data_IF_111320318676
#
_entry.id   IF_111320318676
#
_cell.length_a   1.000
_cell.length_b   1.000
_cell.length_c   1.000
_cell.angle_alpha   90.00
_cell.angle_beta   90.00
_cell.angle_gamma   90.00
#
_symmetry.space_group_name_H-M   'P 1'
#
loop_
_entity.id
_entity.type
_entity.pdbx_description
1 polymer ?
#
# COMPACT_ATOMS: atom_id res chain seq x y z
N UNK A 1 -2.92 8.61 -0.37
CA UNK A 1 -3.78 9.34 -0.35
C UNK A 1 -5.32 9.07 -1.43
N UNK A 2 -4.83 8.37 -2.46
CA UNK A 2 -5.87 7.51 -3.71
C UNK A 2 -7.08 6.75 -2.49
N UNK A 3 -6.25 5.77 -1.77
CA UNK A 3 -7.37 4.91 -0.94
C UNK A 3 -8.16 5.22 -0.10
N UNK A 4 -7.71 6.56 1.24
CA UNK A 4 -8.03 6.94 1.86
C UNK A 4 -9.95 7.33 1.76
N UNK A 5 -10.12 8.04 0.89
CA UNK A 5 -11.31 8.64 0.22
C UNK A 5 -12.31 7.10 0.34
N UNK A 6 -11.95 6.39 -0.84
CA UNK A 6 -12.61 5.35 -0.55
C UNK A 6 -12.88 4.39 0.71
N UNK A 7 -11.81 4.54 1.13
CA UNK A 7 -12.03 3.61 2.95
C UNK A 7 -13.33 4.49 3.64
N UNK A 8 -13.18 5.29 3.80
CA UNK A 8 -13.98 6.46 4.06
C UNK A 8 -15.51 6.21 3.75
N UNK A 9 -15.72 6.12 2.55
CA UNK A 9 -16.74 5.39 1.99
C UNK A 9 -17.34 4.02 2.04
N UNK A 10 -16.01 3.27 2.57
CA UNK A 10 -16.25 1.83 2.86
C UNK A 10 -16.82 1.37 3.99
N UNK A 11 -16.26 1.98 5.03
CA UNK A 11 -16.03 1.65 6.16
C UNK A 11 -17.72 1.83 7.29
N UNK A 12 -18.10 0.79 7.44
CA UNK A 12 -19.43 0.77 8.25
C UNK A 12 -19.05 1.60 9.77
N UNK A 13 -17.81 1.10 10.17
CA UNK A 13 -17.68 1.81 11.78
C UNK A 13 -16.97 3.19 11.85
N UNK A 14 -16.50 3.31 10.66
CA UNK A 14 -15.76 4.40 10.22
C UNK A 14 -14.73 4.61 11.19
N UNK A 15 -14.20 3.72 11.41
CA UNK A 15 -12.59 3.30 12.19
C UNK A 15 -12.16 2.24 10.97
N UNK A 16 -10.72 3.63 10.88
CA UNK A 16 -10.10 3.53 9.59
C UNK A 16 -8.38 3.36 10.27
N UNK A 17 -7.80 1.52 10.09
CA UNK A 17 -6.42 1.83 10.13
C UNK A 17 -5.73 2.13 9.13
N UNK A 18 -4.64 2.70 9.50
CA UNK A 18 -3.84 3.58 8.13
C UNK A 18 -2.25 3.20 8.15
N UNK A 19 -1.60 2.03 7.41
CA UNK A 19 -0.82 1.87 7.91
C UNK A 19 0.47 2.55 6.64
N UNK A 20 1.30 3.07 6.54
CA UNK A 20 1.99 4.15 5.94
C UNK A 20 3.96 4.25 6.68
N UNK A 21 4.65 4.24 5.76
CA UNK A 21 5.83 4.50 6.43
C UNK A 21 5.73 6.38 7.10
N UNK A 22 6.40 6.42 8.27
CA UNK A 22 6.83 7.40 9.14
C UNK A 22 6.78 8.51 8.13
N UNK A 23 7.63 8.94 7.32
CA UNK A 23 7.62 9.91 6.02
C UNK A 23 6.62 10.23 5.92
N UNK A 24 5.75 9.45 5.48
CA UNK A 24 4.28 9.60 4.79
C UNK A 24 3.23 10.36 5.23
N UNK A 25 3.27 9.45 6.74
CA UNK A 25 2.10 10.08 8.03
C UNK A 25 2.83 11.38 8.55
N UNK A 26 4.39 11.80 8.31
CA UNK A 26 4.89 13.15 8.83
C UNK A 26 4.34 14.24 7.88
N UNK A 27 3.99 13.65 6.88
CA UNK A 27 3.85 14.82 5.78
C UNK A 27 2.69 16.03 5.82
N UNK A 28 2.76 16.83 5.40
CA UNK A 28 2.12 18.03 5.64
C UNK A 28 0.66 17.92 4.85
N UNK A 29 1.05 17.13 3.30
CA UNK A 29 -0.17 17.05 2.64
C UNK A 29 -0.53 15.64 3.60
N UNK A 30 -0.24 14.74 3.84
CA UNK A 30 -0.73 13.36 4.70
C UNK A 30 -2.36 14.10 5.37
N UNK A 31 -1.32 14.87 6.26
CA UNK A 31 -1.85 15.62 7.45
C UNK A 31 -3.21 16.58 6.96
N UNK A 32 -3.22 17.39 6.36
CA UNK A 32 -3.78 18.31 5.49
C UNK A 32 -5.25 17.56 5.39
N UNK A 33 -4.94 16.37 4.48
CA UNK A 33 -5.85 15.45 4.05
C UNK A 33 -6.74 14.91 5.07
N UNK A 34 -6.08 14.08 6.18
CA UNK A 34 -6.57 13.58 7.45
C UNK A 34 -7.59 14.66 8.25
N UNK A 35 -7.09 15.40 8.21
CA UNK A 35 -7.91 16.96 8.47
C UNK A 35 -9.17 17.09 8.19
N UNK A 36 -9.13 16.82 6.66
CA UNK A 36 -10.16 17.51 5.55
C UNK A 36 -11.56 16.29 5.63
N UNK A 37 -11.13 15.20 6.06
CA UNK A 37 -11.88 13.85 6.87
C UNK A 37 -12.80 13.42 8.27
N UNK A 38 -11.87 14.37 9.27
CA UNK A 38 -11.87 14.27 10.30
C UNK A 38 -13.22 14.14 11.33
N UNK A 39 -14.35 14.73 10.54
CA UNK A 39 -15.47 14.81 10.83
C UNK A 39 -16.72 13.57 10.40
N UNK A 40 -15.77 12.56 9.67
CA UNK A 40 -17.05 11.88 9.15
C UNK A 40 -16.25 10.19 9.47
N UNK A 41 -14.83 10.22 10.16
CA UNK A 41 -14.22 9.36 10.54
C UNK A 41 -13.26 9.17 11.18
N UNK A 42 -12.79 7.85 12.27
CA UNK A 42 -11.21 7.71 12.83
C UNK A 42 -10.27 7.08 12.38
N UNK A 43 -9.30 8.02 12.77
CA UNK A 43 -8.23 7.72 11.48
C UNK A 43 -6.99 6.73 12.53
N UNK A 44 -6.71 5.73 12.87
CA UNK A 44 -5.55 4.84 13.55
C UNK A 44 -4.36 4.65 12.78
N UNK A 45 -3.59 5.93 12.88
CA UNK A 45 -2.04 5.68 11.46
C UNK A 45 -1.16 4.77 12.51
N UNK A 46 -0.42 4.02 12.11
CA UNK A 46 0.72 3.09 12.46
C UNK A 46 1.92 3.34 11.35
N UNK A 47 2.83 3.99 11.82
CA UNK A 47 4.25 3.99 11.17
C UNK A 47 4.48 2.30 11.29
N UNK A 48 5.10 1.88 10.01
CA UNK A 48 5.30 0.23 9.67
C UNK A 48 6.76 0.38 9.15
N UNK A 49 7.48 1.25 10.06
CA UNK A 49 8.80 1.27 9.82
C UNK A 49 9.78 -0.31 10.10
N UNK A 50 10.62 -0.27 8.65
CA UNK A 50 11.32 -1.60 8.17
C UNK A 50 10.18 -3.07 7.40
N UNK A 51 8.89 -2.39 7.45
CA UNK A 51 8.10 -3.77 6.70
C UNK A 51 8.36 -3.53 4.73
N UNK A 52 8.93 -2.32 4.82
CA UNK A 52 9.71 -1.77 3.28
C UNK A 52 10.52 -2.77 2.89
N UNK A 53 11.16 -2.84 3.48
CA UNK A 53 12.75 -2.82 3.73
C UNK A 53 12.82 -4.67 3.80
N UNK A 54 12.09 -5.45 4.61
CA UNK A 54 11.53 -6.57 4.67
C UNK A 54 11.03 -7.19 3.51
N UNK A 55 10.22 -6.43 3.02
CA UNK A 55 9.37 -6.83 1.59
C UNK A 55 9.97 -6.82 0.64
N UNK A 56 11.66 -6.12 0.36
CA UNK A 56 12.12 -6.20 -0.76
C UNK A 56 13.35 -6.96 -0.70
N UNK A 57 13.81 -7.51 1.05
CA UNK A 57 14.44 -8.64 0.73
C UNK A 57 13.82 -10.11 0.85
N UNK A 58 12.35 -9.86 0.78
CA UNK A 58 11.76 -11.12 0.64
C UNK A 58 11.70 -12.48 2.45
N UNK A 59 11.91 -11.20 3.01
CA UNK A 59 12.54 -11.75 4.64
C UNK A 59 10.96 -11.92 5.34
N UNK A 60 10.24 -13.11 4.95
CA UNK A 60 8.84 -13.78 5.42
C UNK A 60 8.70 -13.53 7.01
N UNK A 61 9.92 -14.14 7.52
CA UNK A 61 9.99 -14.24 8.85
C UNK A 61 9.55 -12.60 9.52
N UNK A 62 10.30 -12.01 9.05
CA UNK A 62 10.41 -10.23 9.64
C UNK A 62 9.12 -10.04 9.09
N UNK A 63 8.85 -9.82 7.94
CA UNK A 63 7.34 -9.55 7.11
C UNK A 63 6.13 -10.01 8.24
N UNK A 64 6.16 -11.13 8.65
CA UNK A 64 5.26 -11.81 9.68
C UNK A 64 5.46 -11.47 10.68
N UNK A 65 6.47 -11.02 11.85
CA UNK A 65 6.54 -10.81 12.83
C UNK A 65 6.27 -8.94 12.51
N UNK A 66 6.59 -7.87 11.72
CA UNK A 66 6.37 -6.80 12.02
C UNK A 66 4.67 -6.38 11.26
N UNK A 67 4.34 -7.27 10.72
CA UNK A 67 2.89 -7.36 10.31
C UNK A 67 2.03 -7.38 11.32
N UNK A 68 2.63 -8.22 12.37
CA UNK A 68 1.93 -8.35 13.45
C UNK A 68 1.51 -8.00 14.36
N UNK A 69 2.83 -7.51 14.72
CA UNK A 69 3.51 -6.17 15.71
C UNK A 69 2.33 -4.85 15.52
N UNK A 70 2.30 -4.87 14.24
CA UNK A 70 2.01 -3.13 13.61
C UNK A 70 0.02 -3.28 13.71
N UNK A 71 -0.98 -4.66 13.16
CA UNK A 71 -2.02 -5.00 13.37
C UNK A 71 -2.59 -5.01 14.81
N UNK A 72 -1.68 -5.65 15.58
CA UNK A 72 -1.54 -5.22 17.18
C UNK A 72 -1.73 -3.87 17.47
N UNK A 73 -1.16 -3.02 17.50
CA UNK A 73 -0.65 -1.47 17.56
C UNK A 73 -2.25 -0.42 17.27
N UNK A 74 -2.93 -1.02 15.89
CA UNK A 74 -3.50 -0.24 15.09
C UNK A 74 -5.34 -0.73 15.90
N UNK A 75 -5.52 -1.91 17.05
CA UNK A 75 -5.97 -2.22 17.82
C UNK A 75 -7.76 -3.50 17.20
N UNK A 76 -8.51 -3.17 17.92
CA UNK A 76 -9.78 -4.57 17.76
C UNK A 76 -9.92 -4.33 16.43
N UNK A 77 -10.07 -5.20 15.69
CA UNK A 77 -10.76 -5.04 14.48
C UNK A 77 -12.43 -6.06 14.38
N UNK A 78 -12.91 -5.31 13.58
CA UNK A 78 -14.48 -6.03 13.51
C UNK A 78 -15.30 -4.80 13.12
N UNK A 79 -16.75 -5.52 13.35
CA UNK A 79 -17.66 -4.63 12.46
C UNK A 79 -18.86 -3.52 13.65
N UNK A 80 -18.05 -3.99 14.95
CA UNK A 80 -18.85 -3.39 15.76
C UNK A 80 -18.50 -1.71 15.86
N UNK A 81 -19.36 -1.01 16.50
CA UNK A 81 -19.07 0.44 17.23
C UNK A 81 -17.62 0.18 17.71
N UNK A 82 -16.22 1.41 17.24
CA UNK A 82 -15.28 1.38 18.09
C UNK A 82 -14.15 0.80 17.40
N UNK A 83 -14.29 -0.34 16.77
CA UNK A 83 -13.72 -1.20 15.99
C UNK A 83 -12.79 -0.98 14.62
N UNK A 84 -11.74 -1.28 14.00
CA UNK A 84 -11.42 -1.04 12.92
C UNK A 84 -11.74 -1.85 11.70
N UNK A 85 -12.52 -1.69 10.56
CA UNK A 85 -13.41 -2.45 9.72
C UNK A 85 -12.70 -2.62 8.45
N UNK A 86 -11.73 -1.45 8.00
CA UNK A 86 -11.18 -0.93 7.11
C UNK A 86 -9.85 -0.45 7.55
N UNK A 87 -8.65 -1.33 6.59
CA UNK A 87 -7.12 -0.53 6.97
C UNK A 87 -6.56 -0.16 5.48
N UNK A 88 -6.27 0.82 5.87
CA UNK A 88 -5.66 1.89 4.32
C UNK A 88 -3.67 1.00 4.37
N UNK A 89 -3.57 0.47 3.22
CA UNK A 89 -2.16 -0.02 3.31
C UNK A 89 -1.37 1.09 2.47
N UNK A 90 -1.09 2.33 2.75
CA UNK A 90 -0.13 3.69 2.57
C UNK A 90 0.95 3.39 2.27
N UNK A 91 1.92 2.33 1.28
CA UNK A 91 2.80 2.68 0.64
C UNK A 91 2.46 1.37 -0.35
N UNK A 92 3.62 1.43 -1.69
CA UNK A 92 3.62 0.29 -2.60
C UNK A 92 4.36 -0.37 -2.45
N UNK A 93 5.16 -1.02 -1.48
CA UNK A 93 5.53 -2.25 -1.05
C UNK A 93 4.29 -3.20 -0.13
N UNK A 94 3.62 -2.59 0.81
CA UNK A 94 2.93 -2.81 1.74
C UNK A 94 1.61 -4.26 0.92
N UNK A 95 0.92 -3.65 -0.26
CA UNK A 95 0.16 -5.08 -0.96
C UNK A 95 0.77 -6.31 -1.03
N UNK A 96 2.24 -6.72 -1.35
CA UNK A 96 2.55 -7.31 -1.41
C UNK A 96 2.78 -8.44 0.03
N UNK A 97 2.41 -7.55 0.94
CA UNK A 97 2.38 -8.49 2.53
C UNK A 97 0.59 -9.18 2.99
N UNK A 98 -0.60 -8.72 1.58
CA UNK A 98 -1.64 -8.57 2.01
C UNK A 98 -2.18 -10.06 2.38
N UNK A 99 -1.63 -10.87 1.80
CA UNK A 99 -1.66 -12.17 2.25
C UNK A 99 -1.85 -12.56 3.55
N UNK A 100 -0.30 -11.69 4.31
CA UNK A 100 -0.65 -11.89 5.69
C UNK A 100 -0.83 -10.78 6.29
N UNK A 101 -1.44 -10.03 6.31
CA UNK A 101 -2.09 -8.71 6.47
C UNK A 101 -3.73 -9.34 6.98
N UNK A 102 -4.22 -10.02 5.87
CA UNK A 102 -5.79 -10.22 5.82
C UNK A 102 -5.93 -11.71 6.34
N UNK A 103 -4.70 -12.45 6.91
CA UNK A 103 -4.75 -13.82 7.88
C UNK A 103 -5.18 -13.11 9.18
N UNK A 104 -4.23 -11.97 9.85
CA UNK A 104 -3.87 -11.74 10.58
C UNK A 104 -5.04 -10.32 11.40
N UNK A 105 -5.66 -9.91 10.44
CA UNK A 105 -7.17 -8.83 9.91
C UNK A 105 -8.16 -9.76 10.20
N UNK A 106 -8.23 -10.70 9.32
CA UNK A 106 -9.75 -11.76 9.65
C UNK A 106 -10.71 -10.98 8.72
N UNK A 107 -11.63 -12.04 8.28
CA UNK A 107 -12.39 -11.86 6.96
C UNK A 107 -13.18 -10.86 6.94
N UNK A 108 -13.32 -10.14 8.27
CA UNK A 108 -14.50 -8.86 8.77
C UNK A 108 -13.33 -7.52 8.12
N UNK A 109 -12.50 -7.11 8.40
CA UNK A 109 -11.75 -5.79 7.29
C UNK A 109 -11.45 -6.14 6.36
N UNK A 110 -11.46 -5.12 5.86
CA UNK A 110 -11.46 -4.69 4.30
C UNK A 110 -10.01 -4.22 4.12
N UNK A 111 -9.29 -4.86 3.27
CA UNK A 111 -7.68 -4.08 3.10
C UNK A 111 -7.78 -3.48 1.51
N UNK A 112 -7.21 -2.13 1.99
CA UNK A 112 -6.76 -1.14 0.63
C UNK A 112 -6.19 -0.57 0.54
N UNK A 113 -5.50 -0.75 -0.76
CA UNK A 113 -4.58 -0.58 -1.69
C UNK A 113 -4.57 0.83 -2.17
N UNK A 114 -3.15 1.32 -2.94
CA UNK A 114 -3.86 2.36 -4.22
C UNK A 114 -3.73 2.03 -5.27
N UNK A 115 -3.10 0.71 -5.90
CA UNK A 115 -2.71 -0.02 -6.57
C UNK A 115 -4.05 0.84 -8.00
N UNK A 116 -5.30 0.30 -7.33
CA UNK A 116 -6.51 0.57 -8.60
C UNK A 116 -6.75 1.96 -8.92
N UNK A 117 -6.98 2.37 -7.27
CA UNK A 117 -7.11 4.29 -7.33
C UNK A 117 -6.28 4.63 -8.60
N UNK A 118 -5.05 4.09 -7.88
CA UNK A 118 -3.85 4.92 -8.86
C UNK A 118 -3.97 4.50 -10.39
N UNK A 119 -4.01 3.46 -10.79
CA UNK A 119 -4.68 3.17 -12.02
C UNK A 119 -5.48 4.02 -12.63
N UNK A 120 -6.78 3.78 -11.91
CA UNK A 120 -7.98 4.08 -12.73
C UNK A 120 -7.62 6.00 -12.77
N UNK A 121 -6.96 6.52 -11.80
CA UNK A 121 -6.45 8.33 -12.11
C UNK A 121 -5.70 8.11 -12.97
N UNK A 122 -5.11 7.27 -12.92
CA UNK A 122 -3.82 7.55 -14.31
C UNK A 122 -4.33 7.54 -15.69
N UNK A 123 -4.88 6.27 -15.65
CA UNK A 123 -5.88 5.92 -17.46
C UNK A 123 -6.71 7.33 -17.41
N UNK A 124 -7.62 7.71 -16.48
CA UNK A 124 -8.30 9.00 -16.75
C UNK A 124 -7.72 10.32 -17.09
N UNK A 125 -6.41 10.56 -16.60
CA UNK A 125 -5.51 11.54 -17.36
C UNK A 125 -5.22 11.72 -18.74
N UNK A 126 -4.36 10.35 -19.08
CA UNK A 126 -4.14 9.91 -19.95
C UNK A 126 -5.22 10.02 -20.88
N UNK A 127 -6.19 9.74 -20.91
CA UNK A 127 -7.67 9.99 -21.76
C UNK A 127 -7.95 8.64 -22.35
N UNK A 128 -8.52 8.57 -23.50
CA UNK A 128 -8.48 7.63 -24.09
C UNK A 128 -7.05 7.14 -25.27
N UNK A 129 -5.87 6.32 -24.70
CA UNK A 129 -4.94 6.39 -25.46
C UNK A 129 -5.50 5.21 -26.86
N UNK A 130 -5.26 6.52 -28.33
CA UNK A 130 -5.52 5.84 -29.55
C UNK A 130 -4.97 3.88 -29.30
N UNK A 131 -5.81 3.43 -29.52
CA UNK A 131 -6.05 1.47 -29.59
C UNK A 131 -5.20 1.48 -30.91
N UNK A 132 -3.91 1.81 -31.09
CA UNK A 132 -2.79 1.50 -31.73
C UNK A 132 -2.24 0.34 -31.74
N UNK A 133 -1.75 -0.37 -32.41
CA UNK A 133 -1.51 -1.59 -32.05
C UNK A 133 -0.22 -1.60 -31.79
N UNK A 134 0.13 -0.72 -31.00
CA UNK A 134 1.58 -1.12 -29.92
C UNK A 134 1.72 -2.20 -28.91
N UNK A 135 3.01 -2.87 -29.11
CA UNK A 135 3.14 -3.95 -28.08
C UNK A 135 3.58 -3.22 -26.98
N UNK A 136 3.12 -3.18 -25.77
CA UNK A 136 3.05 -2.86 -24.56
C UNK A 136 4.82 -3.09 -24.04
N UNK A 137 6.01 -2.01 -24.27
CA UNK A 137 7.13 -2.24 -23.96
C UNK A 137 7.37 -1.78 -22.04
N UNK A 138 7.92 -2.81 -21.48
CA UNK A 138 8.17 -2.58 -20.10
C UNK A 138 10.02 -2.63 -19.97
N UNK A 139 10.66 -1.80 -19.69
CA UNK A 139 11.80 -0.76 -19.55
C UNK A 139 12.05 -0.96 -17.61
N UNK A 140 12.68 -1.40 -17.04
CA UNK A 140 13.25 -1.76 -16.05
C UNK A 140 14.77 -1.06 -15.64
N UNK A 141 14.44 0.51 -14.93
CA UNK A 141 15.50 1.07 -14.42
C UNK A 141 16.23 0.86 -13.02
N UNK A 142 17.60 0.97 -12.76
CA UNK A 142 17.80 1.25 -11.51
C UNK A 142 18.84 2.22 -11.36
N UNK A 143 19.28 3.12 -10.10
CA UNK A 143 20.17 3.85 -10.01
C UNK A 143 20.92 3.16 -8.85
N UNK A 144 20.64 2.27 -8.19
CA UNK A 144 21.01 1.36 -6.81
C UNK A 144 21.36 0.04 -7.94
N UNK A 145 21.10 -0.97 -6.91
CA UNK A 145 21.11 -2.30 -7.61
C UNK A 145 20.41 -2.72 -8.57
N UNK A 146 20.78 -2.99 -9.46
CA UNK A 146 20.27 -3.62 -10.78
C UNK A 146 19.75 -5.10 -10.48
N UNK A 147 20.27 -5.79 -9.60
CA UNK A 147 20.22 -6.98 -9.11
C UNK A 147 19.14 -7.61 -8.23
N UNK A 148 19.35 -6.77 -7.11
CA UNK A 148 18.33 -6.33 -5.90
C UNK A 148 16.50 -6.06 -6.78
N UNK A 149 16.38 -5.12 -7.87
CA UNK A 149 15.37 -4.64 -9.07
C UNK A 149 14.70 -6.15 -9.27
N UNK A 150 16.02 -6.72 -10.03
CA UNK A 150 15.83 -7.90 -10.36
C UNK A 150 14.71 -8.98 -9.65
N UNK A 151 15.60 -9.39 -8.90
CA UNK A 151 14.85 -10.43 -8.20
C UNK A 151 13.66 -9.87 -7.03
N UNK A 152 13.48 -8.26 -6.87
CA UNK A 152 12.35 -7.88 -6.71
C UNK A 152 11.03 -8.11 -7.29
N UNK A 153 11.35 -7.90 -9.22
CA UNK A 153 10.40 -7.69 -9.91
C UNK A 153 10.59 -9.18 -10.41
N UNK A 154 11.02 -10.16 -10.39
CA UNK A 154 10.80 -12.02 -10.42
C UNK A 154 9.71 -12.61 -9.25
N UNK A 155 10.14 -12.13 -8.14
CA UNK A 155 9.19 -12.36 -7.20
C UNK A 155 8.37 -12.22 -6.98
N UNK A 156 7.80 -10.98 -7.02
CA UNK A 156 6.62 -10.54 -6.31
C UNK A 156 5.58 -9.73 -7.69
N UNK A 157 6.24 -9.64 -9.16
CA UNK A 157 5.62 -9.11 -10.06
C UNK A 157 6.08 -10.36 -11.54
N UNK A 158 6.27 -11.37 -11.36
CA UNK A 158 6.58 -12.45 -12.25
C UNK A 158 7.08 -11.93 -13.70
N UNK A 159 8.17 -10.72 -13.65
CA UNK A 159 8.70 -9.79 -14.30
C UNK A 159 9.86 -10.13 -14.56
N UNK A 160 10.09 -11.17 -15.75
CA UNK A 160 11.48 -11.18 -16.12
C UNK A 160 12.71 -10.32 -17.09
N UNK A 161 11.91 -8.97 -16.90
CA UNK A 161 12.43 -7.73 -17.99
C UNK A 161 13.70 -7.89 -17.35
N UNK A 162 14.47 -7.34 -18.00
CA UNK A 162 16.21 -7.48 -17.42
C UNK A 162 16.06 -5.60 -16.84
N UNK A 163 16.81 -5.54 -16.08
CA UNK A 163 17.56 -4.55 -15.27
C UNK A 163 18.46 -3.74 -15.66
N UNK A 164 18.47 -2.17 -15.98
CA UNK A 164 19.68 -1.40 -17.13
C UNK A 164 19.32 -0.59 -15.39
N UNK A 165 20.89 -0.53 -15.30
CA UNK A 165 21.87 0.25 -14.45
C UNK A 165 21.95 1.48 -14.74
N UNK A 166 21.19 2.87 -14.22
CA UNK A 166 21.47 4.24 -14.96
C UNK A 166 22.66 4.79 -13.59
N UNK A 167 23.40 5.74 -14.19
CA UNK A 167 23.76 6.14 -13.45
C UNK A 167 23.33 7.87 -13.44
N UNK A 168 22.79 8.40 -12.32
CA UNK A 168 22.58 10.03 -11.97
C UNK A 168 24.08 10.80 -11.80
#
# INVERSE_FOLDING_TARGET
EPALKPAVALSQTQHIGVMATRATLASTKFRALLASMAGASTFVCQPCDGLADAIERQDKSKIIALCADYTRAIGPFGTQQGEVDTVVLGCTHYPFAKAVLANLLGPTVQLMDNGEPVARQTRRLMGNPANGPGAACLTLLSTGSAGTLQNAADHWLAVQTPVDKVNI
#
